data_IF_259871700454
#
_entry.id   IF_259871700454
#
_cell.length_a   1.000
_cell.length_b   1.000
_cell.length_c   1.000
_cell.angle_alpha   90.00
_cell.angle_beta   90.00
_cell.angle_gamma   90.00
#
_symmetry.space_group_name_H-M   'P 1'
#
loop_
_entity.id
_entity.type
_entity.pdbx_description
1 polymer ?
#
# COMPACT_ATOMS: atom_id res chain seq x y z
N UNK A 1 5.40 10.04 -19.63
CA UNK A 1 4.33 9.11 -19.53
C UNK A 1 3.19 10.06 -18.84
N UNK A 2 2.33 9.77 -19.34
CA UNK A 2 0.70 10.45 -18.49
C UNK A 2 0.75 10.48 -17.16
N UNK A 3 -0.19 11.29 -17.12
CA UNK A 3 -0.38 11.21 -15.22
C UNK A 3 -1.19 9.99 -15.06
N UNK A 4 -2.00 9.79 -15.78
CA UNK A 4 -2.62 8.42 -15.43
C UNK A 4 -1.80 7.18 -15.90
N UNK A 5 -0.92 6.97 -16.37
CA UNK A 5 0.13 6.03 -16.43
C UNK A 5 1.00 6.04 -15.50
N UNK A 6 1.55 7.37 -14.73
CA UNK A 6 2.35 7.20 -13.38
C UNK A 6 1.35 6.89 -12.25
N UNK A 7 0.02 7.21 -11.97
CA UNK A 7 -0.77 6.53 -10.99
C UNK A 7 -1.34 4.98 -11.66
N UNK A 8 -1.49 4.55 -12.23
CA UNK A 8 -1.27 3.06 -12.28
C UNK A 8 -0.87 2.10 -12.18
N UNK A 9 0.94 2.59 -12.63
CA UNK A 9 1.96 1.81 -12.57
C UNK A 9 2.16 1.93 -11.10
N UNK A 10 2.27 2.91 -10.58
CA UNK A 10 2.35 3.40 -8.76
C UNK A 10 1.11 2.26 -8.66
N UNK A 11 -0.04 1.97 -8.34
CA UNK A 11 -0.62 1.09 -7.58
C UNK A 11 -0.83 -0.64 -8.45
N UNK A 12 0.05 -0.74 -9.60
CA UNK A 12 0.44 -2.49 -9.53
C UNK A 12 1.33 -2.34 -9.34
N UNK A 13 2.55 -1.92 -8.81
CA UNK A 13 3.60 -2.04 -8.22
C UNK A 13 3.21 -1.98 -6.70
N UNK A 14 2.46 -1.35 -6.12
CA UNK A 14 2.17 -1.14 -4.62
C UNK A 14 0.91 -2.75 -4.42
N UNK A 15 0.63 -3.02 -5.56
CA UNK A 15 -0.40 -4.30 -5.43
C UNK A 15 0.31 -5.65 -5.58
N UNK A 16 1.45 -5.34 -6.20
CA UNK A 16 2.26 -6.36 -6.69
C UNK A 16 3.08 -6.75 -5.12
N UNK A 17 3.59 -5.58 -4.74
CA UNK A 17 4.47 -5.55 -3.51
C UNK A 17 3.96 -5.80 -2.69
N UNK A 18 2.62 -5.71 -2.33
CA UNK A 18 1.45 -6.37 -1.12
C UNK A 18 1.38 -7.71 -1.18
N UNK A 19 1.56 -8.24 -2.37
CA UNK A 19 0.70 -9.74 -3.27
C UNK A 19 1.96 -10.72 -3.16
N UNK A 20 2.94 -9.88 -3.24
CA UNK A 20 4.48 -10.88 -2.93
C UNK A 20 4.31 -10.81 -1.23
N UNK A 21 4.54 -9.87 -0.31
CA UNK A 21 4.26 -9.86 0.63
C UNK A 21 3.27 -11.19 1.79
N UNK A 22 2.41 -10.89 1.00
CA UNK A 22 0.86 -11.93 1.15
C UNK A 22 1.71 -13.38 0.87
N UNK A 23 1.96 -13.81 -0.40
CA UNK A 23 2.64 -14.99 -0.69
C UNK A 23 3.50 -15.61 -0.23
N UNK A 24 4.72 -14.33 0.34
CA UNK A 24 5.83 -15.31 0.89
C UNK A 24 5.76 -15.26 2.28
N UNK A 25 5.17 -14.19 3.12
CA UNK A 25 4.53 -14.21 4.04
C UNK A 25 3.60 -14.79 5.01
N UNK A 26 2.34 -14.71 4.11
CA UNK A 26 0.87 -14.93 4.63
C UNK A 26 0.70 -16.93 4.88
N UNK A 27 1.41 -17.33 3.67
CA UNK A 27 1.18 -18.82 3.99
C UNK A 27 2.09 -19.70 4.89
N UNK A 28 3.61 -18.58 5.31
CA UNK A 28 4.09 -18.72 6.32
C UNK A 28 3.68 -19.17 7.65
N UNK A 29 2.69 -17.92 7.71
CA UNK A 29 2.43 -17.44 9.55
C UNK A 29 0.88 -18.27 9.31
N UNK A 30 0.07 -19.09 8.20
CA UNK A 30 -0.75 -20.01 8.55
C UNK A 30 -0.06 -21.38 8.90
N UNK A 31 1.11 -21.42 8.89
CA UNK A 31 1.49 -22.87 8.80
C UNK A 31 1.89 -23.27 10.33
N UNK A 32 2.26 -22.13 10.72
CA UNK A 32 2.60 -21.81 12.25
C UNK A 32 1.62 -20.81 13.20
N UNK A 33 0.74 -21.84 13.96
CA UNK A 33 -0.35 -20.95 14.53
C UNK A 33 0.49 -20.08 15.76
N UNK A 34 1.44 -19.90 15.92
CA UNK A 34 1.98 -18.79 16.91
C UNK A 34 2.03 -17.85 15.92
N UNK A 35 2.38 -17.83 14.84
CA UNK A 35 2.49 -16.62 14.03
C UNK A 35 1.16 -15.93 13.59
N UNK A 36 -0.01 -16.01 13.32
CA UNK A 36 -1.13 -16.16 13.19
C UNK A 36 -1.53 -14.17 13.97
N UNK A 37 -0.66 -14.13 14.74
CA UNK A 37 -0.62 -13.37 15.90
C UNK A 37 -0.54 -12.11 15.61
N UNK A 38 1.02 -12.40 14.80
CA UNK A 38 1.87 -11.35 14.38
C UNK A 38 1.18 -10.76 13.00
N UNK A 39 0.07 -11.23 12.35
CA UNK A 39 -0.25 -10.88 10.85
C UNK A 39 -0.72 -9.64 10.73
N UNK A 40 -1.15 -8.77 12.10
CA UNK A 40 -1.02 -7.54 12.30
C UNK A 40 0.31 -6.33 12.16
N UNK A 41 1.35 -7.02 12.31
CA UNK A 41 2.80 -6.97 12.51
C UNK A 41 3.02 -6.73 10.84
N UNK A 42 2.83 -7.52 9.95
CA UNK A 42 3.12 -7.64 8.42
C UNK A 42 2.52 -6.16 8.19
N UNK A 43 1.31 -5.89 8.13
CA UNK A 43 0.88 -4.81 7.75
C UNK A 43 1.85 -3.11 8.10
N UNK A 44 2.29 -3.33 9.31
CA UNK A 44 3.29 -2.05 9.76
C UNK A 44 4.40 -2.31 8.79
N UNK A 45 5.06 -3.71 8.52
CA UNK A 45 6.22 -3.89 7.95
C UNK A 45 5.81 -3.11 6.22
N UNK A 46 4.76 -3.88 5.49
CA UNK A 46 4.31 -3.13 4.32
C UNK A 46 3.81 -1.94 4.36
N UNK A 47 3.52 -0.98 5.36
CA UNK A 47 3.33 0.44 5.10
C UNK A 47 4.37 0.98 5.81
N UNK A 48 5.81 0.68 6.16
CA UNK A 48 7.31 0.66 6.39
C UNK A 48 8.03 1.08 5.07
N UNK A 49 8.14 -0.19 4.63
CA UNK A 49 8.59 -0.63 3.03
C UNK A 49 7.72 0.50 1.97
N UNK A 50 6.42 0.66 1.98
CA UNK A 50 5.85 1.63 1.30
C UNK A 50 6.09 3.24 1.42
N UNK A 51 6.44 3.11 2.61
CA UNK A 51 6.69 5.31 3.09
C UNK A 51 8.20 4.97 2.48
N UNK A 52 9.41 3.53 2.89
CA UNK A 52 10.81 3.80 2.58
C UNK A 52 10.93 4.06 0.95
N UNK A 53 9.99 3.41 0.62
CA UNK A 53 9.95 3.32 -0.98
C UNK A 53 9.41 4.84 -1.66
N UNK A 54 8.22 5.33 -1.26
CA UNK A 54 7.97 6.46 -1.58
C UNK A 54 9.16 7.51 -1.21
N UNK A 55 9.99 7.30 0.07
CA UNK A 55 10.68 8.12 0.29
C UNK A 55 11.86 8.15 -0.55
N UNK A 56 12.52 7.11 -1.13
CA UNK A 56 13.93 6.68 -1.61
C UNK A 56 13.32 7.15 -3.41
N UNK A 57 12.43 6.92 -3.97
CA UNK A 57 11.87 7.85 -5.25
C UNK A 57 11.16 8.79 -5.18
N UNK A 58 11.16 9.79 -4.11
CA UNK A 58 10.34 11.19 -4.17
C UNK A 58 9.04 11.07 -4.59
N UNK A 59 8.54 9.87 -4.20
CA UNK A 59 7.21 9.98 -4.69
C UNK A 59 6.01 10.77 -4.07
N UNK A 60 5.39 11.80 -4.44
CA UNK A 60 4.60 12.50 -3.89
C UNK A 60 3.17 12.02 -4.83
N UNK A 61 1.99 11.37 -4.63
CA UNK A 61 1.25 11.52 -5.42
C UNK A 61 0.03 12.67 -5.26
N UNK A 62 -0.14 13.03 -4.17
CA UNK A 62 -1.09 14.41 -3.99
C UNK A 62 -0.40 15.09 -4.85
N UNK A 63 1.28 15.34 -4.97
CA UNK A 63 1.74 16.72 -5.68
C UNK A 63 1.53 16.20 -7.07
N UNK A 64 1.89 15.17 -7.49
CA UNK A 64 1.56 14.32 -8.77
C UNK A 64 0.21 14.66 -9.16
N UNK A 65 -0.61 14.54 -8.32
CA UNK A 65 -2.51 14.44 -8.49
C UNK A 65 -2.62 16.32 -8.99
N UNK A 66 -2.21 16.87 -7.99
CA UNK A 66 -2.16 18.53 -7.70
C UNK A 66 -1.63 19.20 -8.89
N UNK A 67 -0.89 18.90 -9.24
CA UNK A 67 0.03 19.49 -10.02
C UNK A 67 1.36 20.24 -9.12
N UNK A 68 1.13 20.39 -7.99
CA UNK A 68 2.35 20.50 -7.14
C UNK A 68 3.64 20.43 -6.92
N UNK A 69 4.08 21.50 -5.52
CA UNK A 69 5.56 20.56 -5.96
C UNK A 69 5.49 19.57 -4.57
N UNK A 70 6.14 18.29 -4.74
CA UNK A 70 6.78 17.37 -3.46
C UNK A 70 6.55 17.71 -2.33
N UNK A 71 5.98 17.72 -0.98
CA UNK A 71 6.06 17.48 0.06
C UNK A 71 6.35 16.28 0.87
N UNK A 72 7.38 17.00 1.87
CA UNK A 72 7.28 15.72 2.96
C UNK A 72 6.18 14.96 3.67
N UNK A 73 5.36 15.41 4.09
CA UNK A 73 3.34 14.84 4.54
C UNK A 73 3.27 13.92 3.15
N UNK A 74 3.68 14.59 1.95
CA UNK A 74 3.22 14.00 0.66
C UNK A 74 3.44 12.72 0.18
N UNK A 75 4.74 12.29 0.55
CA UNK A 75 5.57 11.47 0.31
C UNK A 75 5.13 10.33 1.05
N UNK A 76 5.07 10.86 2.53
CA UNK A 76 4.56 10.02 3.62
C UNK A 76 3.96 9.36 3.29
N UNK A 77 2.92 10.24 3.02
CA UNK A 77 1.10 9.60 2.88
C UNK A 77 0.81 9.06 2.07
N UNK A 78 1.56 8.87 0.32
CA UNK A 78 1.71 8.24 -0.66
C UNK A 78 2.09 6.87 -0.16
N UNK A 79 3.32 6.82 0.16
CA UNK A 79 4.11 5.60 0.82
C UNK A 79 3.47 4.89 1.50
N UNK A 80 2.16 5.30 2.57
CA UNK A 80 1.33 5.09 3.49
C UNK A 80 0.10 4.22 2.50
N UNK A 81 -0.29 4.96 1.55
CA UNK A 81 -1.44 4.66 0.85
C UNK A 81 -0.70 3.10 0.24
N UNK A 82 0.63 3.40 -0.75
CA UNK A 82 1.05 2.28 -1.17
C UNK A 82 1.50 0.94 -0.61
N UNK A 83 1.69 1.57 0.86
CA UNK A 83 2.35 0.20 1.71
C UNK A 83 0.60 -0.39 2.34
N UNK A 84 -0.33 0.48 2.20
CA UNK A 84 -2.04 -0.32 2.66
C UNK A 84 -2.78 -0.75 1.29
N UNK A 85 -1.91 -0.93 0.38
CA UNK A 85 -2.89 -0.77 -0.45
C UNK A 85 -4.61 -1.67 -0.89
N UNK A 86 -4.22 -2.66 -0.97
CA UNK A 86 -5.48 -3.94 -0.90
C UNK A 86 -6.04 -3.82 0.34
N UNK A 87 -5.44 -4.08 1.38
CA UNK A 87 -5.81 -3.81 2.46
C UNK A 87 -6.74 -2.61 3.43
N UNK A 88 -6.13 -1.41 2.57
CA UNK A 88 -7.10 -0.14 2.69
C UNK A 88 -8.63 -0.14 1.78
N UNK A 89 -8.26 -1.08 0.72
CA UNK A 89 -9.22 -1.21 -0.43
C UNK A 89 -10.21 -2.26 0.06
N UNK A 90 -9.78 -3.23 1.05
CA UNK A 90 -10.61 -4.16 1.13
C UNK A 90 -11.45 -4.19 2.49
N UNK A 91 -11.21 -3.07 3.35
CA UNK A 91 -11.71 -2.08 4.45
C UNK A 91 -12.44 -1.23 3.90
N UNK A 92 -12.03 -0.38 2.94
CA UNK A 92 -12.82 0.57 2.47
C UNK A 92 -14.06 -0.14 1.65
N UNK A 93 -14.16 -1.00 0.90
CA UNK A 93 -15.21 -1.88 0.46
C UNK A 93 -16.18 -2.47 1.66
N UNK A 94 -15.12 -3.40 2.46
CA UNK A 94 -15.99 -4.05 3.49
C UNK A 94 -16.72 -2.72 4.18
N UNK A 95 -16.59 -1.79 4.92
CA UNK A 95 -16.75 -0.74 5.73
C UNK A 95 -17.89 0.12 4.97
N UNK A 96 -17.44 0.95 3.85
CA UNK A 96 -18.30 1.75 2.94
C UNK A 96 -19.06 1.69 1.76
N UNK A 97 -18.65 0.43 1.05
CA UNK A 97 -19.75 0.15 0.31
C UNK A 97 -20.44 -1.37 0.60
N UNK A 98 -21.89 -0.78 0.44
CA UNK A 98 -22.42 -1.93 1.22
C UNK A 98 -22.70 -2.90 -0.38
N UNK A 99 -22.76 -4.35 0.27
CA UNK A 99 -22.12 -4.76 -0.77
C UNK A 99 -23.93 -4.99 -1.28
N UNK A 100 -23.77 -4.73 -2.71
CA UNK A 100 -25.57 -4.28 -3.53
C UNK A 100 -25.67 -5.92 -3.41
N UNK A 101 -26.74 -6.29 -3.06
CA UNK A 101 -27.29 -7.66 -2.95
C UNK A 101 -27.73 -7.83 -4.81
#
# INVERSE_FOLDING_TARGET
MELSQIIALSFALAFLAESMVEYLFGKLFDHIGALVKLKWALMYVAAGVGVGLAWFYQLDLLSIISGGDPTVPGVVLSGLILGRGANFLHDFVGNYLPASQ
#
